data_IF_795192739212
#
_entry.id   IF_795192739212
#
_cell.length_a   1.000
_cell.length_b   1.000
_cell.length_c   1.000
_cell.angle_alpha   90.00
_cell.angle_beta   90.00
_cell.angle_gamma   90.00
#
_symmetry.space_group_name_H-M   'P 1'
#
loop_
_entity.id
_entity.type
_entity.pdbx_description
1 polymer ?
#
# COMPACT_ATOMS: atom_id res chain seq x y z
N UNK A 1 -10.44 2.42 38.38
CA UNK A 1 -9.51 3.59 38.43
C UNK A 1 -7.94 3.23 37.43
N UNK A 2 -7.51 4.50 36.34
CA UNK A 2 -7.03 3.68 35.65
C UNK A 2 -5.53 3.56 35.97
N UNK A 3 -4.84 2.37 34.80
CA UNK A 3 -3.71 3.78 34.23
C UNK A 3 -3.19 3.29 32.09
N UNK A 4 -4.07 3.28 31.51
CA UNK A 4 -3.13 3.85 30.13
C UNK A 4 -1.92 3.53 30.02
N UNK A 5 -0.87 3.23 30.48
CA UNK A 5 0.30 3.28 29.72
C UNK A 5 0.87 2.67 28.26
N UNK A 6 1.39 2.72 27.31
CA UNK A 6 1.55 3.77 26.85
C UNK A 6 2.23 3.48 25.32
N UNK A 7 1.30 4.47 24.47
CA UNK A 7 1.48 4.78 23.27
C UNK A 7 3.50 5.15 23.16
N UNK A 8 4.32 4.35 22.94
CA UNK A 8 5.63 4.02 22.89
C UNK A 8 6.23 4.28 21.02
N UNK A 9 6.30 5.44 20.70
CA UNK A 9 6.90 5.63 19.33
C UNK A 9 8.66 5.66 19.55
N UNK A 10 9.12 5.04 18.61
CA UNK A 10 10.32 5.63 18.18
C UNK A 10 11.50 4.16 18.16
N UNK A 11 11.95 3.78 17.13
CA UNK A 11 13.51 4.14 16.90
C UNK A 11 14.00 2.33 17.25
N UNK A 12 14.77 1.33 15.94
CA UNK A 12 15.30 1.91 14.98
C UNK A 12 15.73 0.65 13.65
N UNK A 13 15.90 1.16 12.60
CA UNK A 13 16.61 0.92 11.72
C UNK A 13 15.75 -0.26 10.59
N UNK A 14 15.21 0.35 9.63
CA UNK A 14 15.55 0.42 8.09
C UNK A 14 15.97 -0.54 7.28
N UNK A 15 14.22 -1.03 6.43
CA UNK A 15 14.36 -0.74 4.62
C UNK A 15 12.93 -0.99 4.60
N UNK A 16 12.05 -2.22 5.29
CA UNK A 16 11.21 -2.17 5.04
C UNK A 16 9.75 -0.84 5.92
N UNK A 17 10.39 -0.07 6.79
CA UNK A 17 9.54 1.39 7.15
C UNK A 17 10.45 2.19 6.28
N UNK A 18 10.99 2.05 5.41
CA UNK A 18 11.21 2.92 4.66
C UNK A 18 10.10 2.63 3.52
N UNK A 19 9.73 1.78 3.19
CA UNK A 19 8.88 2.11 1.43
C UNK A 19 7.12 2.30 2.63
N UNK A 20 6.69 1.59 3.75
CA UNK A 20 5.67 2.55 4.46
C UNK A 20 5.55 3.98 4.82
N UNK A 21 7.13 4.40 4.59
CA UNK A 21 7.72 5.62 6.02
C UNK A 21 7.46 6.28 4.40
N UNK A 22 7.80 6.03 3.57
CA UNK A 22 8.18 6.82 1.68
C UNK A 22 6.79 6.77 1.45
N UNK A 23 5.65 5.78 1.35
CA UNK A 23 4.36 6.29 1.07
C UNK A 23 3.38 7.37 1.93
N UNK A 24 3.85 6.86 3.50
CA UNK A 24 3.33 7.79 4.56
C UNK A 24 3.24 9.63 4.25
N UNK A 25 4.96 10.04 4.03
CA UNK A 25 5.83 11.31 3.85
C UNK A 25 4.53 11.72 2.38
N UNK A 26 4.82 10.56 1.35
CA UNK A 26 4.04 11.27 0.00
C UNK A 26 2.91 11.02 0.31
N UNK A 27 1.86 10.68 0.87
CA UNK A 27 0.59 10.82 0.92
C UNK A 27 0.64 12.25 1.79
N UNK A 28 1.35 12.98 2.66
CA UNK A 28 1.31 13.56 3.93
C UNK A 28 1.56 15.16 2.69
N UNK A 29 2.66 14.82 2.66
CA UNK A 29 3.26 15.77 2.03
C UNK A 29 2.54 16.33 0.49
N UNK A 30 1.90 15.25 -0.87
CA UNK A 30 0.82 15.40 -1.34
C UNK A 30 -0.84 16.16 -0.83
N UNK A 31 -0.97 15.25 0.78
CA UNK A 31 -2.03 16.16 1.20
C UNK A 31 -1.83 17.29 1.94
N UNK A 32 -0.45 17.92 2.29
CA UNK A 32 -0.55 19.16 2.44
C UNK A 32 -0.24 20.22 1.07
N UNK A 33 0.08 19.73 0.19
CA UNK A 33 0.19 20.46 -1.13
C UNK A 33 -1.45 20.94 -1.36
N UNK A 34 -1.99 19.58 -1.44
CA UNK A 34 -3.56 19.93 -1.97
C UNK A 34 -4.26 20.67 -1.08
N UNK A 35 -3.89 20.90 -0.05
CA UNK A 35 -4.70 21.92 1.11
C UNK A 35 -4.32 23.25 0.62
N UNK A 36 -2.81 23.37 0.49
CA UNK A 36 -2.37 24.79 -0.06
C UNK A 36 -2.80 25.16 -1.14
N UNK A 37 -3.07 24.75 -2.67
CA UNK A 37 -3.63 24.59 -3.65
C UNK A 37 -5.00 25.09 -3.40
N UNK A 38 -5.97 24.31 -2.59
CA UNK A 38 -7.32 24.65 -2.28
C UNK A 38 -7.16 26.15 -1.71
N UNK A 39 -6.61 26.46 -0.88
CA UNK A 39 -6.38 28.02 0.00
C UNK A 39 -6.65 28.93 -1.35
N UNK A 40 -5.28 28.53 -2.44
CA UNK A 40 -5.23 29.48 -3.09
C UNK A 40 -6.34 29.67 -4.22
N UNK A 41 -7.27 28.64 -4.42
CA UNK A 41 -8.31 28.22 -5.48
C UNK A 41 -9.49 29.67 -4.67
N UNK A 42 -9.77 28.93 -3.42
CA UNK A 42 -10.76 29.50 -2.02
C UNK A 42 -10.93 30.99 -2.03
N UNK A 43 -9.32 31.19 -1.44
CA UNK A 43 -9.05 32.95 -1.16
C UNK A 43 -9.00 34.16 -2.73
N UNK A 44 -8.81 33.25 -3.55
CA UNK A 44 -8.73 33.89 -5.01
C UNK A 44 -9.74 34.30 -5.29
N UNK A 45 -10.68 33.06 -5.14
CA UNK A 45 -12.10 33.21 -5.71
C UNK A 45 -13.11 34.94 -4.61
N UNK A 46 -12.59 33.93 -3.34
CA UNK A 46 -13.12 35.09 -2.76
C UNK A 46 -13.14 36.63 -2.10
N UNK A 47 -11.59 36.98 -2.26
CA UNK A 47 -10.89 37.86 -2.45
C UNK A 47 -10.76 38.26 -4.00
N UNK A 48 -11.49 38.45 -5.21
CA UNK A 48 -11.40 38.05 -6.20
C UNK A 48 -10.03 38.60 -6.72
N UNK A 49 -9.42 38.00 -6.31
CA UNK A 49 -7.55 38.04 -6.27
C UNK A 49 -7.03 37.73 -7.72
N UNK A 50 -7.13 38.03 -8.63
CA UNK A 50 -6.21 37.41 -10.23
C UNK A 50 -4.86 36.83 -10.22
N UNK A 51 -4.18 37.50 -8.98
CA UNK A 51 -2.83 36.87 -8.48
C UNK A 51 -3.31 35.74 -8.20
N UNK A 52 -3.79 35.34 -6.86
CA UNK A 52 -3.98 34.23 -6.47
C UNK A 52 -4.67 33.30 -7.28
N UNK A 53 -5.31 33.36 -7.97
CA UNK A 53 -6.09 32.41 -9.08
C UNK A 53 -5.54 31.91 -10.36
N UNK A 54 -4.32 33.13 -10.67
CA UNK A 54 -3.43 32.42 -11.51
C UNK A 54 -2.06 31.56 -11.06
N UNK A 55 -2.01 31.21 -9.86
CA UNK A 55 -0.92 30.84 -9.42
C UNK A 55 -1.85 29.52 -8.78
N UNK A 56 -3.45 29.65 -8.54
CA UNK A 56 -4.18 28.46 -8.45
C UNK A 56 -3.88 27.65 -9.65
N UNK A 57 -4.41 28.40 -10.63
CA UNK A 57 -4.07 27.83 -12.22
C UNK A 57 -2.82 26.85 -12.93
N UNK A 58 -1.96 27.94 -12.66
CA UNK A 58 -0.30 27.12 -12.64
C UNK A 58 -0.52 25.94 -12.07
N UNK A 59 -0.43 25.67 -10.46
CA UNK A 59 -0.32 24.95 -10.02
C UNK A 59 -0.99 23.45 -10.35
N UNK A 60 -2.02 23.64 -10.76
CA UNK A 60 -3.17 22.63 -11.55
C UNK A 60 -2.68 22.19 -12.62
N UNK A 61 -2.11 23.12 -13.60
CA UNK A 61 -1.53 22.94 -14.82
C UNK A 61 -0.43 22.15 -14.42
N UNK A 62 0.74 22.41 -13.73
CA UNK A 62 1.59 21.65 -12.84
C UNK A 62 1.46 20.12 -12.92
N UNK A 63 0.31 19.88 -12.25
CA UNK A 63 -0.38 18.61 -11.71
C UNK A 63 -0.66 17.62 -12.65
N UNK A 64 -1.47 18.28 -13.76
CA UNK A 64 -1.99 17.37 -15.33
C UNK A 64 -0.50 17.17 -15.71
N UNK A 65 0.52 17.89 -16.20
CA UNK A 65 1.81 17.67 -16.87
C UNK A 65 2.64 16.29 -15.98
N UNK A 66 2.32 16.35 -14.54
CA UNK A 66 3.19 15.36 -13.86
C UNK A 66 2.42 14.09 -13.86
N UNK A 67 1.04 14.17 -13.70
CA UNK A 67 0.15 12.83 -14.02
C UNK A 67 0.09 12.31 -15.39
N UNK A 68 0.16 13.18 -16.75
CA UNK A 68 1.05 12.63 -17.94
C UNK A 68 2.17 11.91 -17.89
N UNK A 69 3.43 12.67 -17.13
CA UNK A 69 4.98 11.85 -16.68
C UNK A 69 4.38 10.74 -16.30
N UNK A 70 3.67 10.74 -15.62
CA UNK A 70 3.55 9.93 -14.18
C UNK A 70 2.97 8.22 -14.86
N UNK A 71 1.70 8.44 -15.63
CA UNK A 71 1.21 7.86 -16.37
C UNK A 71 2.31 6.64 -17.39
N UNK A 72 2.83 7.65 -18.52
CA UNK A 72 4.10 7.51 -18.93
C UNK A 72 5.20 6.15 -18.72
N UNK A 73 5.67 6.63 -17.47
CA UNK A 73 6.81 6.15 -17.07
C UNK A 73 6.36 4.86 -16.37
N UNK A 74 5.18 4.81 -15.63
CA UNK A 74 4.13 3.70 -15.54
C UNK A 74 3.48 2.78 -16.58
N UNK A 75 3.78 3.18 -17.65
CA UNK A 75 3.58 2.49 -18.83
C UNK A 75 5.14 1.67 -19.30
N UNK A 76 5.90 2.66 -19.34
CA UNK A 76 7.25 2.69 -19.79
C UNK A 76 7.63 1.24 -18.93
N UNK A 77 8.19 1.34 -17.54
CA UNK A 77 9.28 0.80 -16.57
C UNK A 77 8.36 -0.36 -15.64
N UNK A 78 6.80 -0.74 -16.27
CA UNK A 78 6.26 -1.87 -15.47
C UNK A 78 7.08 -2.91 -14.98
N UNK A 79 7.63 -3.05 -16.22
CA UNK A 79 8.57 -4.84 -15.94
C UNK A 79 9.42 -4.67 -14.93
N UNK A 80 10.64 -3.44 -14.61
CA UNK A 80 11.78 -3.00 -13.88
C UNK A 80 10.73 -2.84 -12.63
N UNK A 81 9.88 -2.31 -12.28
CA UNK A 81 9.15 -1.60 -11.27
C UNK A 81 9.03 -2.90 -10.01
N UNK A 82 7.49 -4.15 -11.44
CA UNK A 82 7.91 -5.21 -10.33
C UNK A 82 8.79 -6.12 -9.90
N UNK A 83 10.30 -5.82 -10.85
CA UNK A 83 10.77 -6.68 -10.26
C UNK A 83 11.79 -6.03 -9.13
N UNK A 84 11.98 -4.71 -8.84
CA UNK A 84 12.66 -4.52 -7.72
C UNK A 84 11.68 -4.19 -6.72
N UNK A 85 10.66 -4.15 -6.84
CA UNK A 85 9.64 -4.26 -5.86
C UNK A 85 9.70 -5.72 -5.21
N UNK A 86 9.35 -6.93 -6.40
CA UNK A 86 9.47 -8.45 -5.67
C UNK A 86 10.94 -8.34 -4.88
N UNK A 87 12.34 -8.17 -5.31
CA UNK A 87 13.60 -8.07 -4.53
C UNK A 87 13.00 -7.55 -2.92
N UNK A 88 12.85 -5.93 -3.10
CA UNK A 88 12.30 -5.89 -1.75
C UNK A 88 11.72 -6.53 -0.81
N UNK A 89 10.73 -7.07 -1.35
CA UNK A 89 9.61 -7.67 -0.89
C UNK A 89 10.21 -9.37 0.03
N UNK A 90 11.25 -9.66 -0.82
CA UNK A 90 11.96 -10.95 -0.62
C UNK A 90 13.24 -10.56 0.18
N UNK A 91 13.44 -9.21 0.31
CA UNK A 91 14.70 -9.21 0.68
C UNK A 91 14.08 -8.95 2.24
N UNK A 92 13.23 -8.48 2.65
CA UNK A 92 12.33 -8.10 3.60
C UNK A 92 11.56 -8.81 4.35
N UNK A 93 11.57 -10.14 3.41
CA UNK A 93 11.33 -11.55 4.20
C UNK A 93 12.74 -12.24 5.16
N UNK A 94 13.74 -11.76 4.26
CA UNK A 94 14.89 -12.45 4.26
C UNK A 94 15.39 -12.29 5.83
N UNK A 95 15.14 -10.65 5.72
CA UNK A 95 16.01 -9.98 6.89
C UNK A 95 14.99 -9.51 8.08
N UNK A 96 13.43 -9.49 7.87
CA UNK A 96 12.60 -8.67 9.04
C UNK A 96 11.66 -10.18 9.35
N UNK A 97 11.45 -10.62 8.31
CA UNK A 97 10.13 -11.82 9.17
C UNK A 97 10.51 -12.63 10.24
N UNK A 98 9.42 -12.12 10.93
CA UNK A 98 9.51 -13.46 12.40
C UNK A 98 8.77 -14.14 12.32
N UNK A 99 8.01 -14.95 11.14
CA UNK A 99 6.92 -15.92 11.16
C UNK A 99 6.12 -16.02 12.33
N UNK A 100 5.60 -14.50 13.21
CA UNK A 100 4.80 -15.40 14.12
C UNK A 100 3.15 -14.80 14.06
N UNK A 101 2.46 -15.23 14.50
CA UNK A 101 0.69 -14.63 14.27
C UNK A 101 1.03 -12.76 14.77
N UNK A 102 1.33 -13.01 16.52
CA UNK A 102 1.09 -12.28 17.24
C UNK A 102 2.52 -11.39 17.56
N UNK A 103 3.29 -11.25 16.15
CA UNK A 103 4.12 -10.33 16.22
C UNK A 103 3.77 -8.49 16.20
N UNK A 104 4.69 -8.03 16.84
CA UNK A 104 4.75 -5.96 16.89
C UNK A 104 5.77 -6.15 15.92
N UNK A 105 6.24 -6.50 14.63
CA UNK A 105 6.87 -6.16 13.46
C UNK A 105 5.85 -6.06 12.21
N UNK A 106 5.83 -4.85 11.67
CA UNK A 106 5.19 -4.03 10.93
C UNK A 106 4.94 -4.71 9.71
N UNK A 107 6.22 -5.62 8.96
CA UNK A 107 6.12 -5.81 8.14
C UNK A 107 5.30 -7.51 7.76
N UNK A 108 5.91 -7.84 9.03
CA UNK A 108 5.79 -9.56 9.55
C UNK A 108 4.08 -9.60 9.57
N UNK A 109 3.46 -8.51 9.88
CA UNK A 109 1.85 -8.50 10.45
C UNK A 109 1.15 -8.09 9.32
N UNK A 110 1.99 -6.91 8.29
CA UNK A 110 1.38 -6.66 6.92
C UNK A 110 1.24 -7.41 5.95
N UNK A 111 2.43 -8.82 5.94
CA UNK A 111 2.44 -9.71 4.74
C UNK A 111 1.62 -10.73 5.72
N UNK A 112 1.59 -10.74 6.68
CA UNK A 112 0.74 -11.99 7.47
C UNK A 112 -0.85 -11.93 6.65
N UNK A 113 -1.10 -10.45 6.91
CA UNK A 113 -2.27 -10.02 6.30
C UNK A 113 -2.77 -10.24 5.02
N UNK A 114 -1.98 -9.76 4.28
CA UNK A 114 -1.87 -9.96 2.36
C UNK A 114 -1.97 -11.48 2.30
N UNK A 115 -0.84 -12.30 2.89
CA UNK A 115 -1.01 -13.93 2.72
C UNK A 115 -3.04 -13.99 2.76
N UNK A 116 -3.09 -14.10 4.06
CA UNK A 116 -4.85 -14.52 4.58
C UNK A 116 -5.90 -13.85 3.88
N UNK A 117 -5.55 -12.31 3.27
CA UNK A 117 -6.22 -11.89 2.15
C UNK A 117 -6.59 -12.48 1.14
N UNK A 118 -5.36 -12.64 0.09
CA UNK A 118 -5.05 -13.16 -1.19
C UNK A 118 -4.88 -14.62 -1.08
N UNK A 119 -4.89 -15.24 -0.23
CA UNK A 119 -4.95 -16.61 0.30
C UNK A 119 -3.71 -17.47 -0.38
N UNK A 120 -2.70 -16.50 0.02
CA UNK A 120 -1.44 -17.08 -1.23
C UNK A 120 -0.08 -17.21 0.00
N UNK A 121 0.80 -17.95 -0.09
CA UNK A 121 2.29 -18.12 0.32
C UNK A 121 2.92 -17.54 -0.80
N UNK A 122 3.88 -16.67 0.21
CA UNK A 122 5.64 -16.35 -0.23
C UNK A 122 5.22 -15.33 -1.43
N UNK A 123 6.08 -14.51 -1.87
CA UNK A 123 5.92 -13.25 -3.08
C UNK A 123 5.78 -13.99 -4.60
N UNK A 124 6.54 -14.90 -4.81
CA UNK A 124 6.95 -15.84 -5.58
C UNK A 124 6.46 -17.12 -5.73
N UNK A 125 6.72 -17.47 -4.35
CA UNK A 125 6.77 -19.26 -3.93
C UNK A 125 6.75 -19.00 -2.29
N UNK A 126 6.41 -19.83 -1.73
CA UNK A 126 6.73 -20.40 -0.28
C UNK A 126 8.16 -20.74 0.17
N UNK A 127 9.07 -21.18 -0.84
CA UNK A 127 10.34 -20.80 -0.63
C UNK A 127 10.89 -19.72 -0.55
N UNK A 128 10.35 -18.88 -0.73
CA UNK A 128 11.24 -16.92 -0.41
C UNK A 128 11.40 -17.35 1.18
N UNK A 129 10.46 -18.12 2.00
CA UNK A 129 10.73 -17.48 3.40
C UNK A 129 12.15 -18.86 3.79
N UNK A 130 12.46 -19.27 3.02
CA UNK A 130 13.44 -20.69 3.17
C UNK A 130 15.14 -19.46 4.27
N UNK A 131 15.31 -18.22 3.18
CA UNK A 131 16.41 -17.48 4.32
C UNK A 131 16.07 -16.88 5.20
N UNK A 132 14.83 -16.88 5.46
CA UNK A 132 14.28 -15.54 6.81
C UNK A 132 15.35 -16.05 7.94
N UNK A 133 16.10 -14.99 8.17
CA UNK A 133 16.70 -15.28 8.97
C UNK A 133 16.66 -15.20 10.48
N UNK A 134 15.52 -13.82 10.86
CA UNK A 134 14.39 -13.76 12.11
C UNK A 134 13.31 -15.02 12.52
N UNK A 135 12.98 -15.94 10.87
CA UNK A 135 12.03 -16.04 11.71
C UNK A 135 12.37 -18.24 12.35
N UNK A 136 12.01 -17.59 13.34
CA UNK A 136 11.90 -19.04 14.75
C UNK A 136 11.46 -20.48 13.91
N UNK A 137 11.76 -21.22 13.05
CA UNK A 137 11.13 -21.99 13.02
C UNK A 137 10.87 -23.17 14.11
N UNK A 138 9.92 -22.72 15.08
CA UNK A 138 9.83 -23.73 15.99
C UNK A 138 9.20 -25.24 15.40
N UNK A 139 10.03 -26.22 16.31
CA UNK A 139 10.03 -27.80 16.07
C UNK A 139 8.44 -28.20 16.81
N UNK A 140 7.80 -29.05 15.95
CA UNK A 140 6.73 -29.34 16.30
C UNK A 140 6.82 -30.80 17.65
N UNK A 141 6.93 -30.91 18.68
CA UNK A 141 7.40 -32.06 19.33
C UNK A 141 6.44 -33.13 19.33
N UNK A 142 5.61 -33.16 18.54
CA UNK A 142 4.80 -34.60 18.20
C UNK A 142 5.00 -35.47 17.36
N UNK A 143 5.51 -34.33 15.99
CA UNK A 143 5.69 -35.09 14.80
C UNK A 143 7.04 -35.15 14.59
N UNK A 144 7.75 -34.06 15.40
CA UNK A 144 9.49 -33.87 15.48
C UNK A 144 9.94 -33.23 13.93
N UNK A 145 9.03 -32.54 13.63
CA UNK A 145 9.39 -31.80 12.25
C UNK A 145 9.11 -29.79 12.31
N UNK A 146 10.43 -29.27 11.70
CA UNK A 146 10.44 -28.01 11.96
C UNK A 146 9.41 -26.95 11.07
N UNK A 147 8.95 -25.95 11.19
CA UNK A 147 7.58 -25.19 10.23
C UNK A 147 8.64 -25.28 8.79
N UNK A 148 7.92 -25.76 7.82
CA UNK A 148 8.31 -25.56 6.40
C UNK A 148 7.53 -24.40 6.03
N UNK A 149 6.18 -23.69 6.19
CA UNK A 149 5.52 -23.07 5.88
C UNK A 149 5.26 -21.77 7.35
N UNK A 150 5.49 -20.50 6.91
CA UNK A 150 5.12 -19.68 8.20
C UNK A 150 3.23 -20.01 7.95
N UNK A 151 2.94 -19.94 9.64
CA UNK A 151 1.30 -20.14 10.06
C UNK A 151 0.44 -19.73 9.17
N UNK A 152 0.73 -18.09 8.72
CA UNK A 152 -0.69 -17.22 7.97
C UNK A 152 -0.44 -17.57 6.33
N UNK A 153 0.11 -19.11 6.01
CA UNK A 153 -0.08 -19.51 4.28
C UNK A 153 -0.72 -20.63 4.70
N UNK A 154 -1.48 -20.98 6.00
CA UNK A 154 -2.44 -22.18 6.24
C UNK A 154 -3.94 -21.33 5.95
N UNK A 155 -4.63 -22.62 5.30
CA UNK A 155 -5.86 -21.89 5.36
C UNK A 155 -6.73 -22.28 6.32
N UNK A 156 -7.71 -21.00 6.91
CA UNK A 156 -8.19 -20.73 7.80
C UNK A 156 -9.57 -21.44 7.80
N UNK A 157 -10.14 -21.56 8.84
CA UNK A 157 -12.10 -22.32 9.13
C UNK A 157 -12.38 -20.44 8.97
N UNK A 158 -12.12 -19.54 9.07
CA UNK A 158 -12.49 -17.95 8.97
C UNK A 158 -11.65 -17.08 8.56
N UNK A 159 -11.53 -16.71 7.35
CA UNK A 159 -10.32 -15.59 6.98
C UNK A 159 -10.62 -14.27 7.93
N UNK A 160 -11.98 -13.81 7.82
CA UNK A 160 -12.80 -12.66 8.30
C UNK A 160 -12.62 -12.58 9.56
N UNK A 161 -12.53 -13.51 10.48
CA UNK A 161 -12.36 -13.44 11.78
C UNK A 161 -10.47 -13.18 12.15
N UNK A 162 -9.63 -13.48 11.15
CA UNK A 162 -7.98 -13.10 11.13
C UNK A 162 -8.02 -12.44 11.17
N UNK A 163 -8.73 -11.67 9.84
CA UNK A 163 -8.30 -9.90 9.31
C UNK A 163 -9.16 -8.93 10.05
N UNK A 164 -10.39 -9.03 10.88
CA UNK A 164 -10.94 -8.62 11.77
C UNK A 164 -10.58 -7.94 13.11
N UNK A 165 -10.17 -9.87 13.69
CA UNK A 165 -9.78 -9.37 15.02
C UNK A 165 -7.82 -10.23 15.34
N UNK A 166 -7.69 -10.46 14.40
CA UNK A 166 -6.10 -11.09 14.30
C UNK A 166 -6.23 -12.57 14.99
N UNK A 167 -7.31 -12.76 14.78
CA UNK A 167 -7.76 -14.44 15.73
C UNK A 167 -7.67 -15.52 14.20
N UNK A 168 -6.44 -16.32 14.83
CA UNK A 168 -5.43 -17.20 13.87
C UNK A 168 -6.15 -18.75 14.35
N UNK A 169 -6.88 -19.49 13.20
CA UNK A 169 -7.64 -20.82 13.57
C UNK A 169 -7.81 -21.46 12.27
N UNK A 170 -6.41 -22.33 12.03
CA UNK A 170 -6.47 -23.18 11.06
C UNK A 170 -6.73 -24.40 10.63
N UNK A 171 -7.66 -24.68 9.45
CA UNK A 171 -8.17 -25.72 9.12
C UNK A 171 -7.71 -27.42 9.80
N UNK A 172 -6.52 -27.18 9.56
CA UNK A 172 -5.56 -28.40 10.40
C UNK A 172 -4.36 -27.63 10.61
N UNK A 173 -4.37 -27.92 12.43
CA UNK A 173 -3.11 -27.60 13.26
C UNK A 173 -1.77 -27.65 12.63
N UNK A 174 -1.49 -29.07 11.79
CA UNK A 174 -0.40 -29.58 11.43
C UNK A 174 0.29 -29.21 10.34
N UNK A 175 -0.50 -28.06 9.68
CA UNK A 175 -0.29 -27.57 8.36
C UNK A 175 0.94 -26.59 8.70
N UNK A 176 1.64 -25.47 9.58
CA UNK A 176 2.40 -25.33 9.07
C UNK A 176 3.91 -26.22 8.88
N UNK A 177 3.55 -27.33 9.42
CA UNK A 177 4.81 -28.49 9.27
C UNK A 177 4.83 -29.73 8.29
N UNK A 178 3.46 -30.00 8.11
CA UNK A 178 3.04 -30.85 6.74
C UNK A 178 2.26 -29.88 5.89
N UNK A 179 2.63 -29.37 5.29
CA UNK A 179 1.94 -28.34 4.13
C UNK A 179 1.35 -29.65 3.21
N UNK A 180 -0.36 -29.20 2.90
CA UNK A 180 -1.05 -30.03 1.18
C UNK A 180 -1.13 -28.95 0.83
N UNK A 181 -2.18 -29.79 -0.63
CA UNK A 181 -2.65 -28.80 -1.18
C UNK A 181 -3.94 -28.37 -0.75
N UNK A 182 -4.56 -29.00 0.31
CA UNK A 182 -5.80 -28.80 1.00
C UNK A 182 -5.84 -28.38 2.19
N UNK A 183 -5.21 -28.23 2.92
CA UNK A 183 -4.69 -27.26 4.09
C UNK A 183 -4.13 -25.93 3.86
N UNK A 184 -3.33 -26.09 3.07
CA UNK A 184 -2.27 -24.60 3.13
C UNK A 184 -2.55 -23.64 1.34
N UNK A 185 -1.89 -23.15 1.56
CA UNK A 185 -2.06 -22.00 0.06
C UNK A 185 -0.31 -21.84 -0.57
N UNK A 186 0.58 -22.68 -0.14
CA UNK A 186 1.75 -23.15 -0.20
C UNK A 186 1.88 -22.76 -2.01
N UNK A 187 1.30 -23.50 -3.05
CA UNK A 187 1.45 -23.31 -4.67
C UNK A 187 0.78 -22.12 -5.11
N UNK A 188 0.20 -21.13 -4.18
CA UNK A 188 -0.77 -19.80 -4.85
C UNK A 188 0.42 -19.00 -4.14
N UNK A 189 1.37 -17.97 -5.46
CA UNK A 189 1.89 -17.07 -5.21
C UNK A 189 1.21 -15.56 -4.74
N UNK A 190 2.05 -14.72 -4.30
CA UNK A 190 1.26 -13.70 -3.79
C UNK A 190 1.46 -12.32 -4.42
N UNK A 191 2.26 -12.59 -5.46
CA UNK A 191 2.44 -11.45 -6.38
C UNK A 191 1.18 -11.86 -7.38
N UNK A 192 1.21 -12.83 -8.04
CA UNK A 192 0.19 -13.40 -9.32
C UNK A 192 -1.03 -12.37 -8.48
N UNK A 193 -1.83 -13.46 -7.32
CA UNK A 193 -3.02 -13.17 -6.77
C UNK A 193 -3.19 -11.82 -7.10
N UNK A 194 -1.87 -10.68 -6.22
CA UNK A 194 -2.04 -8.99 -6.23
C UNK A 194 -2.40 -9.00 -7.12
N UNK A 195 -1.83 -9.45 -8.54
CA UNK A 195 -1.43 -8.63 -9.86
C UNK A 195 -3.07 -8.98 -10.43
N UNK A 196 -4.08 -10.16 -10.00
CA UNK A 196 -4.70 -10.66 -10.62
C UNK A 196 -6.37 -9.93 -9.91
N UNK A 197 -6.20 -9.39 -8.97
CA UNK A 197 -6.83 -8.61 -8.11
C UNK A 197 -6.96 -7.39 -8.70
N UNK A 198 -5.63 -6.61 -9.00
CA UNK A 198 -5.73 -5.65 -9.67
C UNK A 198 -5.78 -5.26 -10.97
N UNK A 199 -5.68 -6.53 -11.76
CA UNK A 199 -6.25 -6.25 -13.20
C UNK A 199 -7.59 -6.37 -13.04
N UNK A 200 -8.27 -7.09 -12.50
CA UNK A 200 -9.92 -7.27 -11.85
C UNK A 200 -10.68 -5.75 -11.61
N UNK A 201 -9.69 -5.32 -11.14
CA UNK A 201 -10.32 -3.57 -10.68
C UNK A 201 -9.79 -2.62 -11.77
N UNK A 202 -8.58 -2.56 -12.54
CA UNK A 202 -8.23 -1.78 -13.22
C UNK A 202 -8.77 -0.81 -13.61
N UNK A 203 -10.10 -0.80 -14.11
CA UNK A 203 -11.00 -0.19 -14.79
C UNK A 203 -11.61 0.81 -14.29
N UNK A 204 -11.55 0.80 -12.90
CA UNK A 204 -12.12 1.33 -11.63
C UNK A 204 -11.41 2.75 -11.53
N UNK A 205 -9.69 1.96 -11.25
CA UNK A 205 -8.25 3.04 -11.10
C UNK A 205 -8.52 3.42 -12.29
N UNK A 206 -8.47 3.20 -13.57
CA UNK A 206 -8.01 3.94 -14.93
C UNK A 206 -9.48 5.26 -14.64
N UNK A 207 -10.76 5.19 -14.67
CA UNK A 207 -12.18 5.94 -13.72
C UNK A 207 -11.47 6.79 -13.09
N UNK A 208 -10.71 6.65 -12.31
CA UNK A 208 -10.41 7.30 -11.14
C UNK A 208 -9.83 8.63 -11.92
N UNK A 209 -8.60 8.23 -12.29
CA UNK A 209 -7.63 8.77 -13.26
C UNK A 209 -8.15 9.77 -13.79
N UNK A 210 -9.23 9.28 -14.93
CA UNK A 210 -9.44 9.72 -16.02
C UNK A 210 -10.29 10.97 -15.26
N UNK A 211 -11.59 11.11 -14.78
CA UNK A 211 -11.85 11.39 -13.73
C UNK A 211 -11.24 12.73 -13.23
N UNK A 212 -10.01 12.13 -12.69
CA UNK A 212 -9.43 13.61 -11.84
C UNK A 212 -8.77 14.42 -12.61
N UNK A 213 -8.21 13.89 -14.02
CA UNK A 213 -7.96 14.79 -14.85
C UNK A 213 -8.68 15.94 -15.64
N UNK A 214 -10.59 15.02 -15.89
CA UNK A 214 -11.44 16.17 -16.45
C UNK A 214 -11.42 16.99 -15.11
N UNK A 215 -11.64 16.58 -13.91
CA UNK A 215 -12.03 17.70 -12.82
C UNK A 215 -10.41 19.11 -12.80
N UNK A 216 -10.18 18.40 -13.02
CA UNK A 216 -9.01 19.48 -13.04
C UNK A 216 -8.42 20.56 -14.30
N UNK A 217 -8.86 19.82 -15.17
CA UNK A 217 -9.11 21.00 -16.49
C UNK A 217 -9.97 21.73 -16.33
N UNK A 218 -11.74 21.72 -15.61
CA UNK A 218 -12.62 22.26 -15.65
C UNK A 218 -11.92 23.04 -14.50
N UNK A 219 -11.72 22.82 -13.06
CA UNK A 219 -11.20 23.82 -12.01
C UNK A 219 -9.99 24.86 -12.98
N UNK A 220 -8.82 24.77 -14.01
CA UNK A 220 -8.49 25.56 -14.24
C UNK A 220 -9.34 26.64 -15.36
N UNK A 221 -10.42 26.19 -16.23
CA UNK A 221 -11.28 26.66 -16.90
C UNK A 221 -12.20 27.81 -16.08
N UNK A 222 -12.75 27.31 -14.99
CA UNK A 222 -13.36 28.26 -13.82
C UNK A 222 -12.42 29.09 -13.49
N UNK A 223 -11.06 28.94 -13.12
CA UNK A 223 -10.21 30.00 -12.72
C UNK A 223 -9.94 30.99 -13.54
N UNK A 224 -9.75 30.42 -15.20
CA UNK A 224 -9.52 31.34 -16.03
C UNK A 224 -10.64 32.24 -16.39
N UNK A 225 -11.50 32.09 -16.54
CA UNK A 225 -13.58 32.65 -16.49
C UNK A 225 -13.57 33.53 -15.28
N UNK A 226 -13.31 33.00 -13.99
CA UNK A 226 -13.19 34.29 -13.06
C UNK A 226 -11.99 35.31 -13.35
N UNK A 227 -11.11 35.02 -13.43
CA UNK A 227 -10.20 35.73 -14.05
C UNK A 227 -10.09 37.23 -14.95
N UNK A 228 -11.06 36.56 -16.02
CA UNK A 228 -11.64 36.99 -17.18
C UNK A 228 -12.66 38.33 -16.77
N UNK A 229 -13.44 37.69 -15.96
CA UNK A 229 -14.83 38.70 -15.38
C UNK A 229 -13.81 39.44 -14.39
N UNK A 230 -13.63 39.43 -13.25
CA UNK A 230 -12.53 40.49 -12.37
C UNK A 230 -11.72 41.40 -13.44
N UNK A 231 -11.38 41.09 -14.61
CA UNK A 231 -10.78 41.90 -15.40
C UNK A 231 -12.07 43.35 -16.09
N UNK A 232 -12.80 42.42 -16.40
CA UNK A 232 -13.66 43.17 -17.56
C UNK A 232 -14.26 44.20 -16.04
N UNK A 233 -14.32 43.99 -15.05
CA UNK A 233 -14.65 44.76 -13.81
C UNK A 233 -14.17 45.92 -13.50
N UNK A 234 -12.92 46.12 -13.69
CA UNK A 234 -11.73 46.48 -13.37
C UNK A 234 -10.86 47.48 -14.40
N UNK A 235 -12.01 47.76 -15.36
CA UNK A 235 -11.50 48.50 -17.22
C UNK A 235 -13.04 49.64 -16.62
#
# INVERSE_FOLDING_TARGET
MNVLTKVGAASSNFDVVGLLESAAIVLLVGGACILVIGFFGCCGAIKESQCLLCLYAIFLLLIVILEIAAIAIAASFRGKVTTEVKSFLKESIISTYQGKVDTNEEFSLGLDYAKVYFQCCGIDSYTDFNGATKWNRAVNPLINFPMEIPPTCCKLKDKDAFLKDQLYDPIDPNCPYVPNDTNSNKNTACWTSIEDYLKSRIGVVIGIAAGILVLEILCVVFACCIISAIREENV
#
